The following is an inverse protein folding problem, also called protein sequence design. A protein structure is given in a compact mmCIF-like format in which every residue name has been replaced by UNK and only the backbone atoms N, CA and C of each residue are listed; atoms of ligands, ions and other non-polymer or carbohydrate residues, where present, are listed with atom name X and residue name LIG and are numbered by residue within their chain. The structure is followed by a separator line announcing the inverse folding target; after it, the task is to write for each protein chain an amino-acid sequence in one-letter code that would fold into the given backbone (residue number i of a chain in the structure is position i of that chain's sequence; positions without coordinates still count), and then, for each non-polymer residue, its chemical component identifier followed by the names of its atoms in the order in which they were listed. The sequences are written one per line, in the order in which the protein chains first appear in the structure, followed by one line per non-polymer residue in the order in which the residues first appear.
data_IF_620472818291
#
_entry.id   IF_620472818291
#
_cell.length_a   1.000
_cell.length_b   1.000
_cell.length_c   1.000
_cell.angle_alpha   90.00
_cell.angle_beta   90.00
_cell.angle_gamma   90.00
#
_symmetry.space_group_name_H-M   'P 1'
#
loop_
_entity.id
_entity.type
_entity.pdbx_description
1 polymer ?
#
# COMPACT_ATOMS: atom_id res chain seq x y z
N UNK A 1 -27.29 -9.02 5.20
CA UNK A 1 -26.37 -8.21 5.81
C UNK A 1 -25.72 -7.40 4.60
N UNK A 2 -26.42 -6.50 3.35
CA UNK A 2 -25.76 -6.12 2.20
C UNK A 2 -24.89 -4.87 2.50
N UNK A 3 -23.69 -4.76 2.22
CA UNK A 3 -23.01 -3.41 2.54
C UNK A 3 -22.82 -2.52 1.31
N UNK A 4 -23.41 -1.18 1.37
CA UNK A 4 -23.67 -0.28 0.69
C UNK A 4 -22.45 1.00 0.90
N UNK A 5 -21.52 1.08 0.08
CA UNK A 5 -20.72 2.26 -0.25
C UNK A 5 -20.92 2.85 -0.80
N UNK A 6 -20.56 4.51 -1.33
CA UNK A 6 -20.50 5.43 -2.07
C UNK A 6 -19.47 5.28 -2.96
N UNK A 7 -19.77 4.96 -4.12
CA UNK A 7 -18.68 4.49 -5.28
C UNK A 7 -18.85 5.38 -6.50
N UNK A 8 -17.65 6.00 -6.94
CA UNK A 8 -18.18 6.12 -8.60
C UNK A 8 -17.82 4.88 -9.42
N UNK A 9 -18.60 4.76 -10.35
CA UNK A 9 -18.73 3.80 -11.31
C UNK A 9 -18.17 4.39 -12.52
N UNK A 10 -17.11 3.68 -12.77
CA UNK A 10 -16.67 3.61 -14.42
C UNK A 10 -17.09 1.91 -15.51
N UNK A 11 -18.25 2.32 -15.71
CA UNK A 11 -19.35 1.37 -16.29
C UNK A 11 -18.59 1.69 -17.91
N UNK A 12 -18.06 0.79 -18.19
CA UNK A 12 -17.57 -0.09 -19.39
C UNK A 12 -18.49 -0.95 -20.59
N UNK A 13 -19.53 -1.15 -20.08
CA UNK A 13 -20.84 -2.64 -20.43
C UNK A 13 -20.73 -4.36 -19.66
N UNK A 14 -19.30 -4.39 -18.90
CA UNK A 14 -19.54 -5.73 -18.43
C UNK A 14 -18.52 -6.74 -16.98
N UNK A 15 -17.79 -5.10 -16.85
CA UNK A 15 -16.82 -5.08 -15.17
C UNK A 15 -16.67 -3.83 -14.71
N UNK A 16 -17.22 -4.34 -13.41
CA UNK A 16 -17.46 -3.66 -11.84
C UNK A 16 -16.21 -2.52 -11.56
N UNK A 17 -15.49 -1.76 -11.41
CA UNK A 17 -14.21 -1.01 -11.22
C UNK A 17 -15.23 -0.19 -9.59
N UNK A 18 -14.70 -0.18 -8.73
CA UNK A 18 -15.36 -0.18 -7.46
C UNK A 18 -14.14 1.41 -6.97
N UNK A 19 -14.09 2.65 -7.35
CA UNK A 19 -13.05 3.56 -6.98
C UNK A 19 -13.85 4.14 -5.73
N UNK A 20 -13.44 4.22 -4.58
CA UNK A 20 -14.16 4.80 -3.21
C UNK A 20 -13.48 6.41 -3.27
N UNK A 21 -14.06 7.25 -2.99
CA UNK A 21 -13.81 8.80 -2.40
C UNK A 21 -14.31 9.13 -0.65
N UNK A 22 -13.12 9.50 -0.45
CA UNK A 22 -13.07 10.19 1.39
C UNK A 22 -12.64 8.68 1.90
N UNK A 23 -12.42 9.21 3.50
CA UNK A 23 -11.64 8.34 4.37
C UNK A 23 -13.00 7.45 4.51
N UNK A 24 -12.58 5.43 4.57
CA UNK A 24 -12.87 4.84 4.71
C UNK A 24 -13.19 4.53 6.33
N UNK A 25 -14.11 5.13 6.97
CA UNK A 25 -14.58 5.02 8.35
C UNK A 25 -15.41 3.26 8.41
N UNK A 26 -15.15 3.33 9.72
CA UNK A 26 -15.69 2.04 10.37
C UNK A 26 -17.09 1.56 9.96
N UNK A 27 -17.76 3.05 9.97
CA UNK A 27 -19.68 3.35 9.66
C UNK A 27 -19.30 3.16 8.11
N UNK A 28 -18.74 2.42 7.15
CA UNK A 28 -19.02 2.22 5.83
C UNK A 28 -19.97 1.11 5.37
N UNK A 29 -21.02 1.07 6.47
CA UNK A 29 -22.13 0.63 6.15
C UNK A 29 -23.78 1.69 6.49
N UNK A 30 -24.40 1.90 4.98
CA UNK A 30 -25.30 2.88 5.04
C UNK A 30 -26.65 1.49 5.03
N UNK A 31 -27.53 2.16 5.49
CA UNK A 31 -29.08 1.78 5.43
C UNK A 31 -29.41 1.16 3.72
N UNK A 32 -30.32 0.87 3.50
CA UNK A 32 -31.19 0.71 2.33
C UNK A 32 -31.47 2.17 2.04
N UNK A 33 -31.74 2.77 1.46
CA UNK A 33 -32.19 3.86 1.16
C UNK A 33 -31.80 5.15 1.48
N UNK A 34 -30.30 5.42 1.91
CA UNK A 34 -29.23 6.00 2.21
C UNK A 34 -28.94 7.24 0.58
N UNK A 35 -29.16 8.02 0.59
CA UNK A 35 -29.42 9.39 -0.27
C UNK A 35 -27.97 10.14 -0.46
N UNK A 36 -27.08 10.33 -1.93
CA UNK A 36 -26.04 11.36 -2.07
C UNK A 36 -27.33 12.52 -2.54
N UNK A 37 -27.32 13.60 -2.31
CA UNK A 37 -27.68 14.85 -2.43
C UNK A 37 -26.96 16.02 -2.56
N UNK A 38 -27.16 17.06 -3.36
CA UNK A 38 -26.54 18.11 -3.71
C UNK A 38 -27.41 18.81 -3.10
N UNK A 39 -27.26 19.99 -1.98
CA UNK A 39 -28.06 20.77 -1.73
C UNK A 39 -28.40 22.18 -2.22
N UNK A 40 -29.15 22.97 -2.08
CA UNK A 40 -29.11 23.91 -2.96
C UNK A 40 -28.43 25.38 -1.96
N UNK A 41 -27.62 25.18 -0.84
CA UNK A 41 -26.65 25.71 -0.41
C UNK A 41 -25.08 25.43 -1.08
N UNK A 42 -24.83 24.56 -1.58
CA UNK A 42 -24.02 23.63 -2.91
C UNK A 42 -22.70 23.01 -1.91
N UNK A 43 -23.52 22.09 -0.80
CA UNK A 43 -23.66 21.01 -0.38
C UNK A 43 -23.67 19.67 -0.92
N UNK A 44 -22.29 18.57 -1.32
CA UNK A 44 -23.37 17.52 -1.53
C UNK A 44 -22.86 16.27 -0.42
N UNK A 45 -23.84 15.85 -0.02
CA UNK A 45 -24.47 14.98 1.81
C UNK A 45 -24.75 13.81 1.16
N UNK A 46 -24.39 12.44 2.02
CA UNK A 46 -24.93 11.62 2.09
C UNK A 46 -25.21 11.49 3.34
N UNK A 47 -26.31 10.98 3.19
CA UNK A 47 -27.23 10.84 4.70
C UNK A 47 -28.29 9.34 4.57
N UNK A 48 -28.04 8.87 6.22
CA UNK A 48 -29.14 7.81 6.16
C UNK A 48 -30.60 7.95 5.75
N UNK A 49 -31.04 6.87 5.92
CA UNK A 49 -32.49 6.80 5.22
C UNK A 49 -33.41 7.78 6.53
N UNK A 50 -32.58 7.77 7.66
CA UNK A 50 -33.54 8.84 8.84
C UNK A 50 -33.09 10.10 8.59
N UNK A 51 -32.08 10.55 7.98
CA UNK A 51 -31.88 11.69 7.47
C UNK A 51 -30.56 11.93 7.92
N UNK A 52 -29.28 11.15 9.45
CA UNK A 52 -27.99 11.56 9.38
C UNK A 52 -27.25 11.54 8.56
N UNK A 53 -26.44 12.62 8.91
CA UNK A 53 -25.66 12.72 7.72
C UNK A 53 -23.98 11.97 7.79
N UNK A 54 -23.86 11.44 7.06
CA UNK A 54 -22.53 10.32 7.66
C UNK A 54 -21.25 10.84 6.77
N UNK A 55 -21.42 11.83 5.47
CA UNK A 55 -20.52 12.47 4.90
C UNK A 55 -20.67 13.60 3.95
N UNK A 56 -19.91 14.43 3.88
CA UNK A 56 -20.39 15.44 2.94
C UNK A 56 -19.38 16.46 2.50
N UNK A 57 -19.34 17.23 1.26
CA UNK A 57 -17.97 17.53 1.02
C UNK A 57 -17.57 18.98 1.57
N UNK A 58 -18.00 19.41 2.92
CA UNK A 58 -18.22 20.67 3.07
C UNK A 58 -17.68 21.88 2.43
N UNK A 59 -18.84 21.96 1.50
CA UNK A 59 -18.53 23.04 0.44
C UNK A 59 -20.05 24.17 0.72
N UNK A 60 -20.75 24.17 1.62
CA UNK A 60 -21.71 24.70 1.36
C UNK A 60 -21.73 26.63 1.83
N UNK A 61 -22.23 27.18 1.02
CA UNK A 61 -22.58 28.57 0.72
C UNK A 61 -20.74 29.02 0.01
N UNK A 62 -19.82 28.01 -0.88
CA UNK A 62 -18.75 28.24 -1.04
C UNK A 62 -19.07 28.24 -2.77
N UNK A 63 -20.21 28.88 -3.11
CA UNK A 63 -20.26 28.97 -4.79
C UNK A 63 -20.34 28.05 -5.62
N UNK A 64 -20.85 26.97 -4.95
CA UNK A 64 -21.07 25.72 -5.89
C UNK A 64 -22.44 25.81 -6.59
N UNK A 65 -22.46 26.04 -8.06
CA UNK A 65 -23.27 25.68 -9.20
C UNK A 65 -23.57 24.67 -9.81
N UNK A 66 -22.57 23.75 -9.62
CA UNK A 66 -22.93 22.43 -10.53
C UNK A 66 -21.91 21.37 -10.03
N UNK A 67 -22.67 20.16 -10.09
CA UNK A 67 -21.87 18.81 -9.97
C UNK A 67 -21.54 17.83 -11.23
N UNK A 68 -20.26 17.52 -11.16
CA UNK A 68 -20.16 17.09 -12.90
C UNK A 68 -19.21 15.55 -12.26
N UNK A 69 -19.74 14.25 -13.13
CA UNK A 69 -18.89 13.09 -13.22
C UNK A 69 -17.99 12.94 -14.61
N UNK A 70 -16.30 13.52 -14.52
CA UNK A 70 -15.97 13.83 -15.76
C UNK A 70 -15.57 12.21 -16.18
N UNK A 71 -15.05 12.07 -17.58
CA UNK A 71 -14.58 11.09 -18.38
C UNK A 71 -13.29 10.17 -18.02
N UNK A 72 -12.59 10.82 -16.99
CA UNK A 72 -11.38 9.96 -16.51
C UNK A 72 -12.31 9.57 -15.04
N UNK A 73 -13.50 9.68 -14.34
CA UNK A 73 -13.65 9.00 -13.40
C UNK A 73 -13.68 10.20 -12.08
N UNK A 74 -13.23 11.46 -12.49
CA UNK A 74 -13.43 12.54 -11.31
C UNK A 74 -14.92 13.02 -11.02
N UNK A 75 -15.30 13.56 -10.37
CA UNK A 75 -16.48 13.39 -9.27
C UNK A 75 -16.21 15.50 -9.29
N UNK A 76 -16.56 16.17 -9.56
CA UNK A 76 -16.22 17.60 -9.06
C UNK A 76 -17.65 18.31 -8.95
N UNK A 77 -17.57 19.15 -7.97
CA UNK A 77 -18.39 20.37 -7.69
C UNK A 77 -17.53 21.76 -8.02
N UNK A 78 -17.97 22.36 -8.89
CA UNK A 78 -18.10 23.91 -9.66
C UNK A 78 -18.41 25.25 -8.94
N UNK A 79 -18.04 26.10 -9.35
CA UNK A 79 -17.74 27.13 -9.27
C UNK A 79 -18.73 28.14 -10.82
N UNK A 80 -19.29 29.16 -10.47
CA UNK A 80 -20.02 29.98 -12.02
C UNK A 80 -18.49 29.80 -13.41
N UNK A 81 -18.07 30.10 -12.43
CA UNK A 81 -16.63 30.36 -13.39
C UNK A 81 -15.89 29.00 -14.10
N UNK A 82 -16.23 27.83 -13.67
CA UNK A 82 -15.91 26.77 -14.27
C UNK A 82 -14.97 26.09 -13.39
N UNK A 83 -14.47 26.67 -12.06
CA UNK A 83 -13.68 26.36 -11.06
C UNK A 83 -13.76 25.42 -10.35
N UNK A 84 -12.97 24.63 -10.21
CA UNK A 84 -13.10 23.60 -9.27
C UNK A 84 -13.10 24.08 -7.38
N UNK A 85 -14.34 23.86 -6.79
CA UNK A 85 -14.54 23.75 -5.60
C UNK A 85 -14.28 23.01 -4.70
N UNK A 86 -14.55 21.58 -5.22
CA UNK A 86 -14.60 20.17 -4.59
C UNK A 86 -13.86 19.22 -5.85
N UNK A 87 -13.13 18.21 -5.75
CA UNK A 87 -12.75 17.09 -6.82
C UNK A 87 -12.52 16.15 -5.61
N UNK A 88 -13.11 15.17 -6.39
CA UNK A 88 -12.86 13.51 -5.90
C UNK A 88 -11.52 13.22 -5.92
N UNK A 89 -10.73 13.48 -7.15
CA UNK A 89 -9.22 12.99 -6.86
C UNK A 89 -8.29 13.52 -5.90
N UNK A 90 -8.70 14.72 -5.36
CA UNK A 90 -7.89 14.97 -4.11
C UNK A 90 -8.37 14.24 -2.78
N UNK A 91 -9.18 12.88 -2.79
CA UNK A 91 -8.93 11.95 -1.75
C UNK A 91 -9.53 10.44 -2.37
N UNK A 92 -8.32 10.18 -2.78
CA UNK A 92 -8.08 8.82 -3.00
C UNK A 92 -8.10 7.43 -2.18
N UNK A 93 -8.40 6.28 -1.90
CA UNK A 93 -8.71 5.59 -1.67
C UNK A 93 -7.37 4.38 -1.72
N UNK A 94 -7.65 3.31 -2.23
CA UNK A 94 -6.42 2.28 -2.11
C UNK A 94 -6.21 2.28 -3.95
N UNK A 95 -6.79 3.52 -4.65
CA UNK A 95 -6.61 3.44 -6.14
C UNK A 95 -6.12 4.60 -6.83
N UNK A 96 -5.60 4.85 -7.62
CA UNK A 96 -5.22 6.26 -7.99
C UNK A 96 -5.41 5.77 -9.76
N UNK A 97 -6.49 6.88 -10.21
CA UNK A 97 -6.81 6.77 -11.84
C UNK A 97 -5.96 7.62 -12.65
N UNK A 98 -5.94 7.37 -14.12
CA UNK A 98 -5.27 8.09 -14.74
C UNK A 98 -5.55 9.08 -15.12
N UNK A 99 -4.40 10.77 -14.40
CA UNK A 99 -4.74 11.79 -14.19
C UNK A 99 -4.87 12.60 -13.00
N UNK A 100 -5.05 11.28 -12.25
CA UNK A 100 -5.08 11.50 -10.73
C UNK A 100 -3.45 11.75 -10.17
N UNK A 101 -3.31 12.47 -8.86
CA UNK A 101 -1.85 12.79 -8.59
C UNK A 101 -2.12 12.77 -6.80
N UNK A 102 -1.01 11.95 -6.72
CA UNK A 102 -0.84 11.98 -5.09
C UNK A 102 0.48 13.12 -4.95
N UNK A 103 0.28 13.62 -3.84
CA UNK A 103 1.28 15.32 -3.59
C UNK A 103 1.49 15.30 -1.81
N UNK A 104 2.65 16.12 -2.01
CA UNK A 104 3.27 16.22 -0.99
C UNK A 104 2.71 16.11 0.19
N UNK A 105 3.21 15.71 1.76
CA UNK A 105 2.56 16.31 2.61
C UNK A 105 1.16 15.76 3.32
N UNK A 106 0.93 14.33 2.70
CA UNK A 106 0.30 13.32 2.97
C UNK A 106 -1.23 13.48 3.11
N UNK A 107 -1.48 14.81 2.33
CA UNK A 107 -2.68 15.39 1.89
C UNK A 107 -3.35 14.38 1.17
N UNK A 108 -2.85 13.70 -0.01
CA UNK A 108 -3.16 12.35 -0.47
C UNK A 108 -2.19 11.01 -0.46
N UNK A 109 -3.05 10.15 -0.39
CA UNK A 109 -2.21 8.92 -0.26
C UNK A 109 -2.90 7.87 -0.55
N UNK A 110 -2.47 6.66 -1.04
CA UNK A 110 -3.10 5.49 -1.13
C UNK A 110 -3.13 5.01 0.35
N UNK A 111 -4.09 3.85 0.48
CA UNK A 111 -4.46 2.95 1.84
C UNK A 111 -4.59 1.87 1.39
N UNK A 112 -4.28 0.81 1.28
CA UNK A 112 -5.06 -0.68 0.90
C UNK A 112 -6.15 -1.45 1.60
N UNK A 113 -7.55 -1.57 1.11
CA UNK A 113 -8.42 -2.05 2.09
C UNK A 113 -7.41 -3.09 2.65
N UNK A 114 -8.34 -3.50 4.12
CA UNK A 114 -8.15 -4.70 4.70
C UNK A 114 -8.76 -5.88 4.38
N UNK A 115 -9.72 -6.01 3.75
CA UNK A 115 -10.12 -7.25 2.94
C UNK A 115 -10.77 -6.90 1.59
N UNK A 116 -11.12 -8.14 0.91
CA UNK A 116 -11.97 -8.28 -0.58
C UNK A 116 -13.44 -7.82 -0.09
N UNK A 117 -14.00 -8.30 1.13
CA UNK A 117 -15.18 -7.71 2.10
C UNK A 117 -15.68 -6.87 2.67
N UNK A 118 -14.49 -6.17 3.30
CA UNK A 118 -14.22 -4.58 4.21
C UNK A 118 -13.49 -3.96 3.63
N UNK A 119 -14.11 -3.00 3.07
CA UNK A 119 -14.05 -1.94 2.10
C UNK A 119 -13.40 -1.14 3.21
N UNK A 120 -12.70 -1.09 4.40
CA UNK A 120 -12.14 0.03 5.68
C UNK A 120 -10.80 -0.57 5.39
N UNK A 121 -9.89 1.17 5.61
CA UNK A 121 -8.51 1.03 5.59
C UNK A 121 -7.87 0.13 6.24
N UNK A 122 -6.48 -0.76 5.24
CA UNK A 122 -6.16 -1.69 5.47
C UNK A 122 -4.55 -1.39 6.15
N UNK A 123 -3.50 -2.15 6.58
CA UNK A 123 -2.15 -2.13 6.86
C UNK A 123 -1.34 -1.30 6.01
N UNK A 124 -1.41 -1.35 4.58
CA UNK A 124 -0.16 -0.74 3.99
C UNK A 124 -1.11 0.71 3.32
N UNK A 125 0.17 1.42 2.95
CA UNK A 125 0.21 2.76 2.60
C UNK A 125 1.22 3.06 1.50
N UNK A 126 0.72 3.92 0.26
CA UNK A 126 2.08 4.49 -0.23
C UNK A 126 1.93 5.93 -0.72
N UNK A 127 2.75 6.53 -0.42
CA UNK A 127 2.46 8.15 0.55
C UNK A 127 4.00 8.60 -0.69
N UNK A 128 3.54 10.11 -0.61
CA UNK A 128 4.69 10.75 -1.61
C UNK A 128 5.51 11.64 -0.31
N UNK A 129 6.68 11.63 -0.04
CA UNK A 129 7.64 12.42 0.86
C UNK A 129 8.02 13.36 0.33
N UNK A 130 8.62 14.57 0.72
CA UNK A 130 8.89 15.66 0.06
C UNK A 130 10.37 15.14 -1.27
N UNK A 131 11.22 14.39 -0.66
CA UNK A 131 12.58 13.60 -1.51
C UNK A 131 12.27 12.19 -2.18
N UNK A 132 11.05 11.36 -2.17
CA UNK A 132 11.17 10.46 -2.65
C UNK A 132 9.26 9.72 -2.33
N UNK A 133 9.00 8.93 -3.43
CA UNK A 133 7.76 8.23 -2.24
C UNK A 133 7.63 7.06 -1.73
N UNK A 134 7.36 6.40 -0.79
CA UNK A 134 7.33 5.57 -0.14
C UNK A 134 5.81 4.61 -0.07
N UNK A 135 6.34 3.22 0.76
CA UNK A 135 5.52 2.61 0.70
C UNK A 135 6.18 1.88 2.51
N UNK A 136 4.57 1.65 3.03
CA UNK A 136 4.55 1.72 4.74
C UNK A 136 3.39 0.80 4.98
N UNK A 137 3.99 -0.41 6.40
CA UNK A 137 3.30 -1.50 6.50
C UNK A 137 3.16 -1.02 8.29
N UNK A 138 1.84 -0.53 8.38
CA UNK A 138 1.05 -0.58 9.77
C UNK A 138 0.74 -1.78 10.41
N UNK A 139 1.74 -2.02 11.45
CA UNK A 139 1.99 -2.82 12.34
C UNK A 139 0.77 -2.85 13.96
N UNK A 140 0.19 -3.67 14.06
CA UNK A 140 -0.44 -3.30 15.65
C UNK A 140 0.57 -3.44 16.90
N UNK A 141 2.26 -3.91 17.00
CA UNK A 141 2.92 -3.97 17.86
C UNK A 141 3.79 -2.51 17.96
N UNK A 142 3.64 -1.91 16.44
CA UNK A 142 4.61 -0.92 16.41
C UNK A 142 4.04 0.31 16.62
N UNK A 143 4.17 1.63 17.37
CA UNK A 143 3.94 2.79 17.27
C UNK A 143 3.70 4.00 16.07
N UNK A 144 4.60 3.24 14.56
CA UNK A 144 5.45 3.63 13.69
C UNK A 144 5.02 2.95 12.58
N UNK A 145 4.30 3.38 11.28
CA UNK A 145 4.52 2.52 10.00
C UNK A 145 5.86 2.08 9.66
N UNK A 146 6.47 1.00 9.37
CA UNK A 146 7.61 -0.21 8.98
C UNK A 146 7.87 0.54 7.57
N UNK A 147 8.73 0.95 6.95
CA UNK A 147 9.16 1.45 5.60
C UNK A 147 9.77 -0.52 4.91
N UNK A 148 8.88 -0.46 4.11
CA UNK A 148 9.03 -1.68 3.14
C UNK A 148 9.54 -1.28 1.99
N UNK A 149 9.07 -0.47 1.34
CA UNK A 149 10.08 0.29 -0.05
C UNK A 149 9.75 1.75 -0.48
N UNK A 150 11.48 2.13 -0.70
CA UNK A 150 11.14 3.80 -0.64
C UNK A 150 12.03 3.63 -2.27
N UNK A 151 11.22 4.68 -3.23
CA UNK A 151 12.35 5.34 -4.49
C UNK A 151 13.91 5.62 -4.64
N UNK A 152 14.38 5.75 -5.32
CA UNK A 152 15.53 7.09 -5.03
C UNK A 152 15.27 8.08 -4.81
N UNK A 153 16.02 9.33 -4.10
CA UNK A 153 15.43 10.67 -3.72
C UNK A 153 15.72 11.36 -4.71
N UNK A 154 14.50 12.05 -5.16
CA UNK A 154 13.90 12.35 -6.14
C UNK A 154 12.63 13.65 -5.82
N UNK A 155 13.20 15.24 -5.50
CA UNK A 155 11.93 15.97 -5.02
C UNK A 155 10.84 15.95 -6.44
N UNK A 156 9.92 16.04 -5.51
CA UNK A 156 8.83 15.73 -6.34
C UNK A 156 7.20 16.62 -5.51
N UNK A 157 6.90 17.79 -6.21
CA UNK A 157 5.38 17.99 -5.75
C UNK A 157 4.26 16.90 -5.67
N UNK A 158 4.16 16.28 -6.89
CA UNK A 158 3.24 15.07 -7.13
C UNK A 158 3.81 14.22 -8.15
N UNK A 159 3.24 13.07 -7.61
CA UNK A 159 2.72 12.21 -8.77
C UNK A 159 2.00 11.91 -9.61
N UNK A 160 1.51 11.92 -10.51
CA UNK A 160 0.86 12.13 -11.25
C UNK A 160 0.58 10.70 -12.00
N UNK A 161 -0.68 10.09 -12.00
CA UNK A 161 -0.72 8.53 -13.11
C UNK A 161 -0.77 8.75 -14.46
N UNK A 162 0.07 9.05 -15.10
CA UNK A 162 -0.70 9.55 -16.28
C UNK A 162 -1.08 7.96 -17.39
N UNK A 163 -1.55 7.90 -18.84
CA UNK A 163 -1.53 7.32 -19.75
C UNK A 163 -1.30 8.42 -21.11
N UNK A 164 -0.52 8.00 -22.14
CA UNK A 164 0.23 9.11 -23.16
C UNK A 164 -0.13 7.67 -24.10
N UNK A 165 -0.30 8.24 -25.49
CA UNK A 165 -0.14 6.87 -27.08
C UNK A 165 1.14 6.82 -26.94
N UNK A 166 2.12 5.77 -27.31
CA UNK A 166 3.55 5.83 -27.59
C UNK A 166 3.28 6.27 -29.18
N UNK A 167 2.45 6.03 -29.86
CA UNK A 167 2.64 6.63 -31.31
C UNK A 167 1.32 7.21 -32.11
N UNK A 168 0.70 7.87 -32.84
CA UNK A 168 0.28 8.93 -33.27
C UNK A 168 -1.43 8.08 -33.43
N UNK A 169 -0.86 6.94 -34.07
CA UNK A 169 -2.03 5.55 -34.35
C UNK A 169 -2.80 5.59 -32.82
N UNK A 170 -1.92 5.46 -31.84
CA UNK A 170 -2.58 4.96 -30.82
C UNK A 170 -2.72 3.51 -30.38
N UNK A 171 -1.37 3.04 -31.36
CA UNK A 171 -1.50 1.39 -31.00
C UNK A 171 -0.56 0.59 -29.53
N UNK A 172 -0.07 1.97 -28.88
CA UNK A 172 0.62 1.52 -27.67
C UNK A 172 0.16 2.32 -26.54
N UNK A 173 0.26 2.53 -25.13
CA UNK A 173 -0.51 3.32 -24.79
C UNK A 173 1.33 3.28 -23.42
N UNK A 174 1.56 3.82 -23.36
CA UNK A 174 3.07 4.36 -21.90
C UNK A 174 1.74 4.35 -21.18
N UNK A 175 2.06 3.73 -19.41
CA UNK A 175 2.01 3.71 -18.29
C UNK A 175 2.95 4.25 -17.27
N UNK A 176 2.33 5.55 -17.26
CA UNK A 176 3.19 5.92 -15.87
C UNK A 176 3.39 7.10 -14.89
N UNK A 177 4.91 7.11 -14.16
CA UNK A 177 3.96 8.25 -12.85
C UNK A 177 5.36 9.19 -13.27
N UNK A 178 4.18 10.73 -13.62
CA UNK A 178 5.20 11.99 -13.97
C UNK A 178 5.26 12.86 -12.46
N UNK A 179 6.31 13.39 -12.33
CA UNK A 179 6.84 14.47 -11.17
C UNK A 179 6.74 15.72 -11.57
N UNK A 180 6.39 16.44 -11.09
CA UNK A 180 6.60 17.75 -11.11
C UNK A 180 7.66 18.51 -12.33
N UNK A 181 9.00 18.17 -12.06
CA UNK A 181 9.97 18.29 -12.98
C UNK A 181 9.61 17.88 -14.32
N UNK A 182 8.55 17.43 -15.00
CA UNK A 182 8.21 16.97 -16.19
C UNK A 182 9.22 15.18 -16.34
N UNK A 183 10.01 15.11 -15.31
CA UNK A 183 10.08 13.24 -15.27
C UNK A 183 9.28 12.47 -15.24
N UNK A 184 9.10 11.44 -15.87
CA UNK A 184 8.58 10.72 -15.76
C UNK A 184 9.10 8.93 -15.54
N UNK A 185 8.39 8.52 -14.61
CA UNK A 185 9.17 6.48 -14.61
C UNK A 185 7.96 5.42 -15.18
N UNK A 186 8.44 4.72 -16.42
CA UNK A 186 7.82 4.11 -17.07
C UNK A 186 7.65 2.58 -16.14
N UNK A 187 6.35 2.19 -16.35
CA UNK A 187 5.36 1.35 -15.37
C UNK A 187 5.06 -0.09 -16.87
N UNK A 188 4.72 0.42 -17.71
CA UNK A 188 3.96 -0.42 -18.72
C UNK A 188 4.09 0.02 -20.32
N UNK A 189 3.45 -0.53 -21.01
CA UNK A 189 3.20 0.08 -22.40
C UNK A 189 2.55 -1.61 -23.15
N UNK A 190 0.92 -1.61 -22.34
CA UNK A 190 0.46 -2.80 -23.38
C UNK A 190 -0.32 -1.87 -24.93
N UNK A 191 -0.39 -3.03 -25.52
CA UNK A 191 -0.46 -2.41 -27.13
C UNK A 191 -2.20 -2.22 -27.48
N UNK A 192 -2.75 -2.13 -26.77
CA UNK A 192 -4.13 -1.23 -27.08
C UNK A 192 -4.14 0.07 -26.30
N UNK A 193 -5.45 0.75 -26.17
CA UNK A 193 -5.83 1.50 -25.50
C UNK A 193 -6.07 1.27 -23.82
N UNK A 194 -5.14 2.38 -23.38
CA UNK A 194 -4.99 2.04 -22.04
C UNK A 194 -5.21 3.40 -21.08
N UNK A 195 -6.38 3.92 -22.05
CA UNK A 195 -6.84 5.27 -20.82
C UNK A 195 -7.83 4.85 -19.82
N UNK A 196 -8.41 3.53 -19.77
CA UNK A 196 -9.15 2.96 -18.95
C UNK A 196 -8.23 1.88 -17.93
N UNK A 197 -7.22 2.50 -17.21
CA UNK A 197 -6.56 2.15 -16.38
C UNK A 197 -5.95 2.80 -15.35
N UNK A 198 -6.25 2.18 -14.01
CA UNK A 198 -6.17 2.75 -12.52
C UNK A 198 -4.61 1.40 -11.72
N UNK A 199 -4.26 2.25 -10.94
CA UNK A 199 -3.02 2.18 -10.43
C UNK A 199 -3.17 1.70 -8.66
N UNK A 200 -3.14 0.42 -8.04
CA UNK A 200 -4.32 0.27 -7.15
C UNK A 200 -3.10 -0.51 -6.06
N UNK A 201 -2.98 0.20 -4.43
CA UNK A 201 -2.05 -0.27 -3.83
C UNK A 201 -3.15 -1.60 -2.85
N UNK A 202 -2.74 -3.16 -3.51
CA UNK A 202 -2.85 -4.20 -2.82
C UNK A 202 -3.15 -4.69 -1.67
N UNK A 203 -3.95 -5.29 -1.17
CA UNK A 203 -4.32 -5.64 0.14
C UNK A 203 -2.88 -6.64 0.76
N UNK A 204 -2.29 -7.10 0.12
CA UNK A 204 -0.63 -7.62 0.17
C UNK A 204 0.54 -6.83 0.24
N UNK A 205 -0.23 -5.03 -0.28
CA UNK A 205 1.21 -4.14 -0.17
C UNK A 205 1.67 -3.82 -1.44
N UNK A 206 1.39 -5.24 -2.60
CA UNK A 206 1.86 -4.44 -3.84
C UNK A 206 1.24 -3.23 -4.17
N UNK A 207 1.61 -2.69 -5.36
CA UNK A 207 1.51 -1.46 -6.20
C UNK A 207 1.14 -2.23 -7.55
N UNK A 208 -0.01 -2.39 -8.26
CA UNK A 208 -0.30 -2.96 -9.31
C UNK A 208 -1.68 -2.41 -10.51
N UNK A 209 -0.68 -2.45 -11.91
CA UNK A 209 -1.72 -1.64 -12.74
C UNK A 209 -2.72 -2.55 -13.00
N UNK A 210 -4.09 -2.69 -13.12
CA UNK A 210 -4.92 -3.11 -13.91
C UNK A 210 -5.58 -2.06 -15.07
N UNK A 211 -5.47 -3.15 -16.19
CA UNK A 211 -5.67 -2.07 -17.31
C UNK A 211 -7.00 -2.85 -18.10
N UNK A 212 -8.05 -2.36 -17.94
CA UNK A 212 -9.36 -2.58 -18.98
C UNK A 212 -9.07 -3.08 -20.55
N UNK A 213 -9.01 -4.20 -20.94
CA UNK A 213 -9.24 -4.80 -22.66
C UNK A 213 -10.42 -4.68 -23.42
N UNK A 214 -11.37 -4.01 -24.04
CA UNK A 214 -12.58 -3.63 -23.99
C UNK A 214 -12.70 -4.91 -25.37
N UNK A 215 -11.98 -5.89 -25.65
CA UNK A 215 -12.19 -6.73 -26.77
C UNK A 215 -12.16 -8.28 -26.20
N UNK A 216 -12.91 -8.38 -24.88
CA UNK A 216 -13.10 -9.35 -23.94
C UNK A 216 -14.14 -9.15 -23.46
N UNK A 217 -15.33 -10.26 -22.77
CA UNK A 217 -16.05 -10.15 -21.95
C UNK A 217 -16.36 -10.82 -20.71
N UNK A 218 -15.38 -11.05 -20.51
CA UNK A 218 -14.77 -11.98 -19.34
C UNK A 218 -13.25 -11.22 -19.14
N UNK A 219 -12.63 -10.79 -17.91
CA UNK A 219 -11.45 -11.30 -16.81
C UNK A 219 -11.16 -9.59 -17.94
N UNK A 220 -11.62 -8.74 -18.12
CA UNK A 220 -11.45 -7.34 -19.03
C UNK A 220 -10.11 -6.48 -18.10
N UNK A 221 -10.13 -6.47 -16.83
CA UNK A 221 -9.63 -5.58 -16.47
C UNK A 221 -7.77 -6.99 -16.01
N UNK A 222 -6.96 -6.78 -16.80
CA UNK A 222 -5.64 -7.53 -16.78
C UNK A 222 -4.74 -6.95 -15.98
N UNK A 223 -3.87 -7.38 -15.22
CA UNK A 223 -2.39 -7.12 -14.59
C UNK A 223 -1.33 -6.83 -15.64
N UNK A 224 -1.46 -5.34 -15.95
CA UNK A 224 -0.35 -5.00 -16.68
C UNK A 224 0.86 -4.22 -15.97
N UNK A 225 1.11 -4.60 -15.10
CA UNK A 225 2.02 -3.88 -13.85
C UNK A 225 2.20 -4.52 -12.65
N UNK A 226 3.49 -4.98 -12.19
CA UNK A 226 3.23 -4.70 -10.27
C UNK A 226 4.60 -4.21 -10.13
N UNK A 227 4.59 -4.04 -9.03
CA UNK A 227 6.22 -2.94 -8.48
C UNK A 227 7.11 -4.37 -7.68
N UNK A 228 6.36 -5.46 -6.81
CA UNK A 228 6.71 -6.24 -6.77
C UNK A 228 6.65 -7.62 -7.46
N UNK A 229 7.65 -7.83 -8.18
CA UNK A 229 7.35 -9.39 -8.90
C UNK A 229 8.70 -9.62 -9.15
N UNK A 230 9.17 -10.93 -9.89
CA UNK A 230 10.15 -11.54 -10.79
C UNK A 230 10.38 -10.87 -11.55
N UNK A 231 9.93 -10.06 -12.61
CA UNK A 231 10.18 -9.23 -13.83
C UNK A 231 10.08 -7.61 -13.07
N UNK A 232 9.88 -7.01 -12.25
CA UNK A 232 10.19 -5.86 -11.94
C UNK A 232 11.35 -5.47 -11.84
N UNK A 233 11.40 -4.35 -12.79
CA UNK A 233 12.18 -3.52 -12.43
C UNK A 233 12.55 -2.23 -11.24
N UNK A 234 11.66 -2.52 -10.08
CA UNK A 234 11.11 -1.80 -9.21
C UNK A 234 11.90 -2.91 -7.92
N UNK A 235 11.23 -4.31 -7.43
CA UNK A 235 12.19 -5.13 -6.47
C UNK A 235 10.71 -5.98 -6.29
N UNK A 236 12.00 -6.98 -5.92
CA UNK A 236 10.99 -8.71 -5.96
C UNK A 236 10.07 -8.55 -5.07
N UNK A 237 9.26 -9.25 -5.34
CA UNK A 237 7.87 -10.65 -4.37
C UNK A 237 9.01 -10.68 -2.56
N UNK A 238 10.08 -10.91 -2.74
CA UNK A 238 10.60 -11.31 -1.17
C UNK A 238 10.69 -9.81 -0.68
N UNK A 239 10.41 -8.72 -0.66
CA UNK A 239 10.18 -7.53 0.21
C UNK A 239 8.99 -6.99 0.52
N UNK A 240 8.08 -7.71 0.37
CA UNK A 240 6.41 -7.63 0.39
C UNK A 240 6.59 -8.43 1.78
N UNK A 241 5.67 -7.77 2.60
CA UNK A 241 6.03 -8.59 4.17
C UNK A 241 5.72 -9.48 4.36
N UNK A 242 4.04 -9.37 4.15
CA UNK A 242 3.53 -11.01 4.23
C UNK A 242 3.77 -12.34 3.09
N UNK A 243 4.55 -11.80 2.48
CA UNK A 243 5.08 -12.92 1.10
C UNK A 243 4.83 -14.52 1.30
N UNK A 244 5.23 -14.56 2.31
CA UNK A 244 5.96 -16.15 2.89
C UNK A 244 5.60 -16.07 4.47
N UNK A 245 3.81 -15.52 4.45
CA UNK A 245 3.69 -15.61 6.06
C UNK A 245 4.63 -14.72 7.19
N UNK A 246 4.45 -15.66 8.44
CA UNK A 246 4.63 -14.75 9.43
C UNK A 246 5.82 -15.02 10.12
N UNK A 247 6.88 -15.74 9.54
CA UNK A 247 8.63 -16.07 9.58
C UNK A 247 9.11 -16.77 8.40
N UNK A 248 8.41 -16.70 7.25
CA UNK A 248 9.08 -17.18 6.16
C UNK A 248 10.41 -16.71 5.37
N UNK A 249 10.88 -17.60 4.99
CA UNK A 249 12.51 -17.40 4.04
C UNK A 249 12.05 -17.19 2.71
N UNK A 250 12.57 -15.99 1.89
CA UNK A 250 12.09 -15.88 0.76
C UNK A 250 13.39 -15.58 0.10
N UNK A 251 13.33 -16.53 -1.16
CA UNK A 251 14.30 -16.46 -1.71
C UNK A 251 14.34 -16.41 -3.28
N UNK A 252 14.77 -15.76 -4.78
CA UNK A 252 14.06 -15.62 -5.89
C UNK A 252 12.30 -15.52 -5.96
N UNK A 253 11.88 -14.72 -5.27
CA UNK A 253 10.35 -14.74 -5.26
C UNK A 253 9.75 -16.19 -4.80
N UNK A 254 10.18 -17.15 -4.32
CA UNK A 254 9.78 -18.24 -3.69
C UNK A 254 10.01 -18.34 -2.05
N UNK A 255 9.26 -19.39 -1.41
CA UNK A 255 8.84 -19.40 -0.50
C UNK A 255 9.56 -20.42 -0.08
N UNK A 256 11.10 -20.87 0.37
CA UNK A 256 12.14 -21.71 0.47
C UNK A 256 11.99 -22.32 2.04
N UNK A 257 11.98 -21.72 2.86
CA UNK A 257 11.85 -22.78 4.30
C UNK A 257 11.32 -21.67 5.21
N UNK A 258 11.18 -22.44 6.08
CA UNK A 258 10.79 -21.62 7.80
C UNK A 258 11.81 -21.64 9.24
N UNK A 259 12.40 -20.74 9.03
CA UNK A 259 13.44 -20.88 10.57
C UNK A 259 12.89 -21.25 11.56
N UNK A 260 13.87 -22.21 12.53
CA UNK A 260 13.46 -22.67 13.24
C UNK A 260 14.47 -23.24 14.60
N UNK A 261 14.86 -23.43 15.51
CA UNK A 261 15.66 -23.64 16.51
C UNK A 261 16.80 -24.53 16.06
N UNK A 262 16.04 -25.67 15.18
CA UNK A 262 16.63 -26.66 14.61
C UNK A 262 17.28 -26.06 13.08
N UNK A 263 17.46 -24.96 12.86
CA UNK A 263 17.62 -24.34 11.18
C UNK A 263 16.54 -24.56 10.70
N UNK A 264 16.79 -24.46 9.13
CA UNK A 264 16.15 -24.25 8.18
C UNK A 264 14.68 -25.32 8.26
N UNK A 265 13.64 -25.55 7.90
CA UNK A 265 12.94 -26.49 7.43
C UNK A 265 11.74 -25.79 6.42
N UNK A 266 11.19 -27.15 5.96
CA UNK A 266 10.36 -26.57 4.39
C UNK A 266 9.54 -25.84 4.70
N UNK A 267 9.22 -25.15 3.97
CA UNK A 267 8.18 -23.79 3.85
C UNK A 267 6.66 -24.67 4.38
N UNK A 268 5.95 -23.66 4.93
CA UNK A 268 4.23 -23.99 5.01
C UNK A 268 3.61 -22.81 5.03
N UNK A 269 2.27 -22.78 5.01
CA UNK A 269 1.57 -21.54 5.26
C UNK A 269 1.27 -21.33 7.03
N UNK A 270 1.47 -22.46 7.73
CA UNK A 270 1.76 -22.45 9.04
C UNK A 270 3.06 -21.80 9.85
N UNK A 271 4.13 -20.99 8.58
CA UNK A 271 5.21 -20.48 9.57
C UNK A 271 5.23 -19.43 9.99
N UNK A 272 5.21 -19.19 11.53
CA UNK A 272 5.18 -18.85 12.51
C UNK A 272 6.38 -18.87 13.18
N UNK A 273 6.55 -18.14 14.60
CA UNK A 273 7.29 -18.10 15.81
C UNK A 273 5.88 -18.86 16.87
N UNK A 274 7.01 -19.06 17.64
CA UNK A 274 6.12 -19.26 18.80
C UNK A 274 6.11 -18.31 19.98
N UNK A 275 4.81 -18.27 20.07
CA UNK A 275 3.99 -17.38 20.74
C UNK A 275 4.86 -17.06 22.10
N UNK A 276 5.18 -16.28 22.65
CA UNK A 276 5.82 -15.61 24.05
C UNK A 276 4.42 -15.77 25.21
N UNK A 277 4.36 -16.20 25.76
CA UNK A 277 3.72 -16.40 27.21
C UNK A 277 4.12 -15.40 28.32
N UNK A 278 5.08 -15.03 28.22
CA UNK A 278 5.73 -13.70 29.40
C UNK A 278 7.15 -13.11 28.52
N UNK A 279 7.66 -11.67 28.93
CA UNK A 279 8.41 -11.42 28.75
C UNK A 279 9.96 -11.27 29.51
N UNK A 280 9.44 -11.87 30.70
CA UNK A 280 10.74 -11.76 31.63
C UNK A 280 11.76 -12.40 30.58
N UNK A 281 12.98 -12.35 30.85
CA UNK A 281 14.17 -12.29 30.01
C UNK A 281 14.38 -13.66 30.27
N UNK A 282 14.09 -14.07 31.34
CA UNK A 282 14.94 -15.89 31.38
C UNK A 282 13.68 -16.45 30.91
N UNK A 283 12.30 -16.38 30.35
CA UNK A 283 11.46 -17.57 30.26
C UNK A 283 11.50 -17.65 28.57
N UNK A 284 12.32 -16.80 27.79
CA UNK A 284 12.86 -17.29 26.62
C UNK A 284 14.36 -17.04 25.77
N UNK A 285 14.72 -17.41 24.81
CA UNK A 285 15.93 -16.92 24.34
C UNK A 285 16.07 -16.70 22.45
N UNK A 286 17.24 -16.47 22.04
CA UNK A 286 17.06 -16.19 20.76
C UNK A 286 17.47 -17.19 20.00
N UNK A 287 16.85 -18.09 18.95
CA UNK A 287 18.07 -18.46 18.02
C UNK A 287 18.32 -17.44 16.76
N UNK A 288 19.42 -18.13 16.47
CA UNK A 288 20.06 -17.44 15.45
C UNK A 288 19.82 -17.87 14.04
N UNK A 289 19.61 -16.77 13.25
CA UNK A 289 19.36 -17.28 11.85
C UNK A 289 20.68 -16.52 10.92
N UNK A 290 21.38 -17.19 9.99
CA UNK A 290 22.73 -16.48 9.23
C UNK A 290 21.79 -16.37 8.01
N UNK A 291 22.56 -14.85 6.69
CA UNK A 291 22.04 -14.58 5.72
C UNK A 291 20.91 -14.40 5.73
N UNK A 292 19.78 -13.83 6.42
CA UNK A 292 18.56 -13.49 6.15
C UNK A 292 18.62 -11.75 6.97
N UNK A 293 17.54 -11.15 5.86
CA UNK A 293 16.98 -9.82 6.08
C UNK A 293 15.77 -9.17 6.31
N UNK A 294 15.34 -8.68 7.76
CA UNK A 294 14.10 -8.39 7.52
C UNK A 294 13.78 -7.26 6.58
N UNK A 295 12.38 -6.99 5.39
CA UNK A 295 12.53 -6.03 4.82
C UNK A 295 12.50 -4.59 5.08
N UNK A 296 12.67 -4.15 6.31
CA UNK A 296 12.93 -2.72 6.64
C UNK A 296 14.27 -2.80 6.70
N UNK A 297 15.28 -4.14 6.57
CA UNK A 297 17.02 -3.79 6.57
C UNK A 297 17.04 -3.03 5.08
N UNK A 298 16.61 -3.14 4.05
CA UNK A 298 17.00 -2.51 3.10
C UNK A 298 16.59 -1.20 2.91
N UNK A 299 15.50 -0.53 3.07
CA UNK A 299 15.45 0.56 3.28
C UNK A 299 15.40 2.30 4.59
N UNK A 300 16.01 1.03 5.57
CA UNK A 300 16.26 1.86 6.50
C UNK A 300 17.45 1.61 7.42
N UNK A 301 18.05 2.42 7.75
CA UNK A 301 19.55 2.80 8.17
C UNK A 301 19.75 1.73 9.91
N UNK A 302 19.10 1.21 10.12
CA UNK A 302 18.96 0.92 11.91
C UNK A 302 19.40 1.36 12.52
N UNK A 303 19.78 1.34 14.06
CA UNK A 303 20.87 1.85 14.78
C UNK A 303 22.21 1.42 14.85
N UNK A 304 23.06 2.33 14.91
CA UNK A 304 24.75 2.05 15.57
C UNK A 304 25.02 3.34 14.83
N UNK A 305 26.79 2.80 14.96
CA UNK A 305 27.24 1.26 15.10
C UNK A 305 26.97 1.27 16.69
N UNK A 306 26.65 -0.37 16.75
CA UNK A 306 26.53 -0.59 18.16
C UNK A 306 26.99 -2.38 17.84
N UNK A 307 27.57 -2.53 19.65
CA UNK A 307 27.52 -4.41 19.67
C UNK A 307 26.05 -5.05 19.31
N UNK A 308 26.29 -6.14 18.90
CA UNK A 308 25.15 -7.25 18.78
C UNK A 308 24.56 -7.36 20.16
N UNK A 309 25.28 -7.80 20.98
CA UNK A 309 24.91 -7.84 22.69
C UNK A 309 24.11 -6.74 22.73
N UNK A 310 24.31 -5.54 22.46
CA UNK A 310 23.48 -4.27 23.22
C UNK A 310 22.22 -4.50 21.96
N UNK A 311 22.13 -4.66 20.85
CA UNK A 311 20.99 -5.18 20.37
C UNK A 311 20.28 -5.63 21.00
N UNK A 312 20.70 -6.76 20.85
CA UNK A 312 20.18 -8.06 22.22
C UNK A 312 19.28 -7.46 23.19
N UNK A 313 19.90 -6.82 24.07
CA UNK A 313 19.55 -6.10 25.45
C UNK A 313 18.50 -4.96 25.15
N UNK A 314 18.51 -4.55 24.18
CA UNK A 314 17.23 -3.55 23.53
C UNK A 314 16.40 -4.29 23.54
N UNK A 315 16.07 -5.10 22.43
CA UNK A 315 14.88 -5.73 22.04
C UNK A 315 14.38 -7.04 23.33
N UNK A 316 15.42 -7.27 24.43
CA UNK A 316 14.92 -8.32 25.63
C UNK A 316 14.23 -7.23 26.58
N UNK A 317 14.89 -5.98 26.74
CA UNK A 317 13.84 -4.65 27.39
C UNK A 317 12.17 -4.39 26.99
N UNK A 318 12.35 -4.51 25.61
CA UNK A 318 11.05 -4.88 24.82
C UNK A 318 10.30 -5.55 24.95
N UNK A 319 8.79 -5.96 25.55
CA UNK A 319 8.46 -6.54 25.06
C UNK A 319 7.43 -6.62 23.99
N UNK A 320 7.37 -5.60 23.21
CA UNK A 320 6.54 -5.67 22.06
C UNK A 320 7.50 -6.08 21.09
N UNK A 321 9.10 -6.04 20.60
CA UNK A 321 10.15 -6.63 20.00
C UNK A 321 9.58 -8.23 19.94
N UNK A 322 9.83 -8.96 19.49
CA UNK A 322 9.48 -9.84 18.50
C UNK A 322 11.29 -10.98 18.35
N UNK A 323 12.40 -9.79 17.49
CA UNK A 323 13.58 -10.37 17.58
C UNK A 323 14.03 -8.96 17.24
N UNK A 324 15.21 -9.34 16.75
CA UNK A 324 15.98 -8.28 16.06
C UNK A 324 17.09 -8.44 14.67
N UNK A 325 17.07 -7.63 13.71
CA UNK A 325 18.04 -8.14 12.70
C UNK A 325 19.81 -7.45 12.85
N UNK A 326 20.81 -7.98 12.66
CA UNK A 326 21.90 -7.02 12.96
C UNK A 326 22.78 -7.64 11.92
N UNK A 327 23.67 -6.50 11.28
CA UNK A 327 24.41 -6.53 10.17
C UNK A 327 25.97 -6.42 10.59
N UNK A 328 26.91 -7.51 10.78
CA UNK A 328 28.01 -7.13 11.60
C UNK A 328 29.30 -6.02 10.53
N UNK A 329 29.03 -6.39 9.51
CA UNK A 329 30.02 -5.64 8.57
C UNK A 329 30.02 -3.97 8.85
N UNK A 330 28.74 -3.39 9.08
CA UNK A 330 28.18 -2.51 9.48
C UNK A 330 27.97 -1.82 10.82
N UNK A 331 27.77 -2.77 11.24
CA UNK A 331 27.57 -2.87 12.50
C UNK A 331 26.28 -2.18 13.18
N UNK A 332 25.21 -2.39 12.34
CA UNK A 332 23.67 -1.84 12.33
C UNK A 332 22.37 -2.71 13.11
N UNK A 333 21.89 -2.11 13.87
CA UNK A 333 20.88 -3.26 14.52
C UNK A 333 19.60 -2.40 14.09
N UNK A 334 18.56 -3.61 14.04
CA UNK A 334 17.04 -3.29 13.43
C UNK A 334 16.52 -4.15 15.01
N UNK A 335 15.51 -3.42 15.00
CA UNK A 335 14.65 -4.16 16.59
C UNK A 335 12.96 -4.40 15.87
N UNK A 336 12.47 -5.42 15.45
CA UNK A 336 11.63 -6.23 14.77
C UNK A 336 10.26 -6.33 15.95
N UNK A 337 9.43 -5.84 15.19
CA UNK A 337 7.71 -6.00 16.23
C UNK A 337 6.85 -6.82 15.53
N UNK A 338 7.28 -7.31 14.09
CA UNK A 338 6.94 -8.30 13.45
C UNK A 338 7.84 -8.93 13.12
N UNK A 339 7.69 -10.02 12.22
CA UNK A 339 9.18 -10.84 11.79
C UNK A 339 8.57 -11.29 10.17
N UNK A 340 7.46 -11.43 9.98
CA UNK A 340 6.87 -11.49 8.71
C UNK A 340 8.33 -12.39 7.79
N UNK A 341 7.88 -12.12 6.21
CA UNK A 341 9.20 -12.34 4.92
C UNK A 341 10.30 -11.78 5.77
N UNK A 342 11.23 -13.00 5.38
CA UNK A 342 12.87 -12.44 5.86
C UNK A 342 13.09 -12.71 4.13
N UNK A 343 14.07 -11.81 3.87
CA UNK A 343 14.56 -11.90 2.29
C UNK A 343 16.27 -12.65 2.84
N UNK A 344 16.42 -13.54 2.06
CA UNK A 344 17.60 -14.39 2.18
C UNK A 344 18.87 -13.91 1.50
N UNK A 345 19.60 -13.70 1.80
CA UNK A 345 21.29 -12.52 1.36
C UNK A 345 22.07 -13.80 1.53
N UNK A 346 23.48 -13.58 0.41
CA UNK A 346 24.50 -14.53 0.05
C UNK A 346 25.07 -14.29 1.74
N UNK A 347 25.37 -12.84 2.13
CA UNK A 347 26.01 -12.44 2.79
C UNK A 347 25.65 -12.96 4.42
N UNK A 348 26.77 -13.69 4.80
CA UNK A 348 26.51 -14.69 6.12
C UNK A 348 26.44 -13.92 7.41
N UNK A 349 27.07 -12.20 6.98
CA UNK A 349 27.47 -11.79 8.23
C UNK A 349 25.68 -10.63 8.68
N UNK A 350 24.79 -10.76 7.88
CA UNK A 350 23.45 -10.43 7.90
C UNK A 350 22.54 -11.50 9.02
N UNK A 351 22.19 -11.44 10.02
CA UNK A 351 21.73 -12.18 11.18
C UNK A 351 20.20 -11.72 11.70
N UNK A 352 19.75 -12.80 11.42
CA UNK A 352 18.18 -12.63 12.17
C UNK A 352 18.37 -13.32 13.44
N UNK A 353 17.66 -12.67 14.86
CA UNK A 353 17.95 -13.39 16.26
C UNK A 353 16.07 -13.20 16.63
N UNK A 354 15.73 -14.43 16.84
CA UNK A 354 14.24 -14.84 16.96
C UNK A 354 13.98 -15.07 18.01
N UNK A 355 13.31 -14.57 18.92
CA UNK A 355 12.50 -14.39 20.25
C UNK A 355 12.20 -16.03 20.20
N UNK A 356 11.93 -16.86 21.19
CA UNK A 356 11.17 -18.04 21.19
C UNK A 356 11.27 -18.40 22.54
N UNK A 357 9.98 -18.89 22.97
CA UNK A 357 10.08 -19.33 24.38
C UNK A 357 10.79 -20.38 25.00
N UNK A 358 11.21 -20.37 26.16
CA UNK A 358 12.02 -22.07 26.91
C UNK A 358 11.48 -22.83 27.01
N UNK A 359 9.94 -23.02 26.84
CA UNK A 359 9.35 -24.48 26.99
C UNK A 359 8.05 -23.93 26.30
#
# INVERSE_FOLDING_TARGET
MLTLSLFVWVSNGLSLLIVGFGKPTAANQFSENATLSLGTNGNLVLAEADGTVVWQTNTANKGVVGFKLLSNGNMVLRDSKGNFIWQSFDYPTDTLLVGQSIRVGGVTKLVSRKSAKENVDGSYSFVLEPKQWAMYHKISNSPQPVLYYSSPRQPTDYLKFICTPDTDEGFAYDLSLETSDGGSSFLARPKYNSTASFLRLGMDGNLVIYTYYDKVSWGAYEKTFSAFDRDSNWETECQLPERCGKLGVCEDNQCVACPSEKGLLGWSKSCEAKKLTSCAAKDFHYYKIEGVDHYMCKYTRGSGPVKVEDCGKKCTSDCKCLGYFYNQDTSRCWIAYDLMTLTKVSNSTHLGFIKVPNK
#
